data_IF_408572541153
#
_entry.id   IF_408572541153
#
_cell.length_a   1.000
_cell.length_b   1.000
_cell.length_c   1.000
_cell.angle_alpha   90.00
_cell.angle_beta   90.00
_cell.angle_gamma   90.00
#
_symmetry.space_group_name_H-M   'P 1'
#
loop_
_entity.id
_entity.type
_entity.pdbx_description
1 polymer ?
#
# COMPACT_ATOMS: atom_id res chain seq x y z
N UNK A 1 -6.76 16.99 -40.10
CA UNK A 1 -6.88 18.08 -39.24
C UNK A 1 -8.39 18.08 -38.45
N UNK A 2 -8.62 17.76 -37.11
CA UNK A 2 -9.53 17.57 -36.20
C UNK A 2 -9.56 17.79 -34.50
N UNK A 3 -7.94 17.92 -34.58
CA UNK A 3 -8.51 18.21 -32.80
C UNK A 3 -9.17 19.25 -32.35
N UNK A 4 -10.38 19.57 -32.58
CA UNK A 4 -11.08 21.14 -32.11
C UNK A 4 -11.18 20.52 -30.26
N UNK A 5 -9.99 21.26 -29.91
CA UNK A 5 -9.63 21.67 -28.50
C UNK A 5 -11.45 21.71 -27.17
N UNK A 6 -11.03 20.36 -26.62
CA UNK A 6 -12.40 20.63 -25.37
C UNK A 6 -12.18 21.62 -25.11
N UNK A 7 -11.71 22.83 -25.14
CA UNK A 7 -11.95 24.15 -24.90
C UNK A 7 -13.12 24.61 -25.34
N UNK A 8 -13.72 24.40 -26.45
CA UNK A 8 -15.55 24.40 -27.22
C UNK A 8 -16.08 24.55 -26.72
N UNK A 9 -16.37 23.57 -25.73
CA UNK A 9 -17.42 23.03 -25.21
C UNK A 9 -16.99 23.72 -23.87
N UNK A 10 -16.33 24.46 -23.12
CA UNK A 10 -16.11 25.25 -21.97
C UNK A 10 -16.72 26.31 -21.55
N UNK A 11 -17.40 26.80 -23.17
CA UNK A 11 -18.20 27.87 -23.63
C UNK A 11 -19.75 28.01 -23.18
N UNK A 12 -20.10 26.66 -23.60
CA UNK A 12 -21.59 26.38 -23.21
C UNK A 12 -21.55 25.05 -21.50
N UNK A 13 -20.47 25.49 -20.65
CA UNK A 13 -20.39 24.82 -19.67
C UNK A 13 -21.18 26.05 -18.57
N UNK A 14 -22.31 25.86 -18.36
CA UNK A 14 -23.08 26.79 -17.46
C UNK A 14 -22.65 27.12 -15.92
N UNK A 15 -22.00 28.22 -15.82
CA UNK A 15 -21.35 28.46 -14.85
C UNK A 15 -21.68 28.70 -13.06
N UNK A 16 -23.13 28.13 -13.49
CA UNK A 16 -23.96 28.29 -12.09
C UNK A 16 -24.25 26.64 -11.86
N UNK A 17 -23.82 25.72 -12.44
CA UNK A 17 -23.90 24.20 -12.65
C UNK A 17 -22.49 23.80 -12.41
N UNK A 18 -21.97 23.51 -11.04
CA UNK A 18 -20.67 22.95 -11.18
C UNK A 18 -20.33 21.62 -10.94
N UNK A 19 -21.37 20.97 -11.70
CA UNK A 19 -21.20 19.89 -12.13
C UNK A 19 -21.43 19.52 -13.44
N UNK A 20 -20.24 18.04 -13.86
CA UNK A 20 -20.47 17.87 -15.49
C UNK A 20 -21.70 17.13 -16.12
N UNK A 21 -22.02 18.36 -16.78
CA UNK A 21 -23.81 17.83 -17.38
C UNK A 21 -23.51 17.02 -17.78
N UNK A 22 -23.06 16.60 -18.99
CA UNK A 22 -22.41 15.57 -20.05
C UNK A 22 -22.55 14.00 -19.31
N UNK A 23 -21.75 13.76 -18.16
CA UNK A 23 -21.72 12.87 -17.67
C UNK A 23 -22.97 12.02 -16.73
N UNK A 24 -23.70 13.47 -16.28
CA UNK A 24 -24.85 13.36 -15.76
C UNK A 24 -25.96 12.89 -16.62
N UNK A 25 -26.02 13.37 -17.95
CA UNK A 25 -26.65 13.11 -18.87
C UNK A 25 -26.63 11.26 -19.01
N UNK A 26 -25.54 10.78 -19.17
CA UNK A 26 -25.15 9.36 -19.64
C UNK A 26 -24.97 8.82 -18.44
N UNK A 27 -25.77 9.05 -17.35
CA UNK A 27 -25.68 8.31 -16.19
C UNK A 27 -24.13 7.93 -16.07
N UNK A 28 -23.21 8.40 -16.12
CA UNK A 28 -21.53 8.02 -16.18
C UNK A 28 -21.19 8.81 -14.89
N UNK A 29 -20.32 8.82 -13.99
CA UNK A 29 -19.33 9.26 -13.12
C UNK A 29 -18.40 10.37 -14.28
N UNK A 30 -18.27 11.85 -13.47
CA UNK A 30 -17.80 12.79 -14.18
C UNK A 30 -16.14 12.46 -14.38
N UNK A 31 -15.28 12.65 -15.34
CA UNK A 31 -13.83 12.75 -15.05
C UNK A 31 -13.37 13.33 -13.79
N UNK A 32 -13.76 14.24 -13.24
CA UNK A 32 -12.72 14.45 -11.92
C UNK A 32 -13.02 13.12 -11.20
N UNK A 33 -14.47 12.89 -10.64
CA UNK A 33 -14.91 11.55 -10.28
C UNK A 33 -14.22 10.60 -10.01
N UNK A 34 -13.86 9.93 -11.74
CA UNK A 34 -12.99 9.34 -11.45
C UNK A 34 -11.48 8.97 -11.64
N UNK A 35 -10.83 10.43 -11.88
CA UNK A 35 -9.62 10.56 -11.23
C UNK A 35 -9.37 10.95 -9.95
N UNK A 36 -10.24 11.71 -9.14
CA UNK A 36 -10.77 11.35 -7.75
C UNK A 36 -10.41 9.85 -6.72
N UNK A 37 -11.57 9.30 -7.70
CA UNK A 37 -11.87 7.95 -7.26
C UNK A 37 -10.11 7.19 -7.63
N UNK A 38 -9.52 7.48 -8.24
CA UNK A 38 -8.48 6.60 -8.61
C UNK A 38 -7.32 7.04 -8.04
N UNK A 39 -7.29 7.72 -7.41
CA UNK A 39 -5.93 8.90 -6.75
C UNK A 39 -6.58 8.91 -5.00
N UNK A 40 -7.89 7.91 -4.84
CA UNK A 40 -8.10 7.54 -3.06
C UNK A 40 -8.07 5.85 -3.29
N UNK A 41 -7.69 5.64 -4.60
CA UNK A 41 -7.77 3.94 -4.22
C UNK A 41 -5.94 3.37 -4.42
N UNK A 42 -5.48 4.71 -4.54
CA UNK A 42 -3.83 4.86 -4.38
C UNK A 42 -2.69 4.45 -2.90
N UNK A 43 -3.57 3.85 -2.67
CA UNK A 43 -2.55 3.19 -1.25
C UNK A 43 -1.70 1.97 -1.69
N UNK A 44 -1.72 1.57 -3.07
CA UNK A 44 -0.68 0.41 -3.32
C UNK A 44 -0.11 0.54 -5.06
N UNK A 45 0.16 1.73 -5.60
CA UNK A 45 0.21 1.99 -6.89
C UNK A 45 0.30 0.68 -7.87
N UNK A 46 1.85 -0.23 -7.31
CA UNK A 46 1.14 -1.27 -8.22
C UNK A 46 1.38 -2.73 -7.42
N UNK A 47 0.66 -3.19 -7.64
CA UNK A 47 0.56 -4.96 -6.75
C UNK A 47 1.17 -5.48 -6.20
N UNK A 48 2.67 -5.18 -7.23
CA UNK A 48 3.69 -6.14 -7.32
C UNK A 48 4.55 -5.79 -6.23
N UNK A 49 4.33 -4.70 -5.78
CA UNK A 49 4.70 -4.10 -4.07
C UNK A 49 4.91 -4.66 -3.27
N UNK A 50 6.12 -5.44 -2.29
CA UNK A 50 6.10 -5.58 -1.28
C UNK A 50 5.23 -5.12 0.10
N UNK A 51 4.04 -6.43 0.42
CA UNK A 51 2.88 -6.35 1.28
C UNK A 51 2.76 -6.60 2.04
N UNK A 52 3.91 -7.61 2.42
CA UNK A 52 4.48 -8.32 3.44
C UNK A 52 6.02 -8.36 3.30
N UNK A 53 6.74 -8.48 4.23
CA UNK A 53 8.45 -8.91 4.78
C UNK A 53 8.30 -10.27 4.43
N UNK A 54 9.41 -10.43 4.05
CA UNK A 54 9.88 -12.12 3.12
C UNK A 54 10.41 -12.87 4.94
N UNK A 55 9.97 -13.60 5.04
CA UNK A 55 10.21 -14.51 6.56
C UNK A 55 11.57 -14.90 6.71
N UNK A 56 12.44 -14.08 6.43
CA UNK A 56 14.15 -14.64 6.21
C UNK A 56 14.40 -12.58 7.25
N UNK A 57 13.88 -11.57 6.82
CA UNK A 57 13.50 -10.19 7.27
C UNK A 57 12.82 -10.59 8.91
N UNK A 58 11.96 -10.87 8.88
CA UNK A 58 11.05 -11.51 10.20
C UNK A 58 11.72 -11.68 10.74
N UNK A 59 13.15 -12.89 10.13
CA UNK A 59 13.64 -13.81 11.53
C UNK A 59 14.83 -12.93 12.11
N UNK A 60 15.56 -12.01 10.68
CA UNK A 60 16.61 -11.14 11.49
C UNK A 60 15.97 -10.01 12.68
N UNK A 61 14.14 -9.87 12.30
CA UNK A 61 14.14 -8.81 13.43
C UNK A 61 13.74 -9.12 14.93
N UNK A 62 13.31 -10.54 14.92
CA UNK A 62 13.56 -11.21 15.83
C UNK A 62 15.19 -11.36 17.00
N UNK A 63 16.17 -11.67 15.74
CA UNK A 63 17.25 -11.69 16.39
C UNK A 63 17.91 -10.44 16.77
N UNK A 64 17.28 -9.26 16.74
CA UNK A 64 17.24 -7.77 17.07
C UNK A 64 18.16 -7.56 18.38
N UNK A 65 18.71 -6.99 18.76
CA UNK A 65 19.42 -6.50 19.81
C UNK A 65 18.37 -5.92 21.19
N UNK A 66 17.60 -4.85 20.62
CA UNK A 66 16.73 -4.48 21.27
C UNK A 66 15.61 -5.29 21.38
N UNK A 67 15.25 -5.96 20.63
CA UNK A 67 14.11 -6.96 21.14
C UNK A 67 14.17 -8.21 21.53
N UNK A 68 15.60 -8.73 21.66
CA UNK A 68 16.06 -9.68 22.75
C UNK A 68 16.07 -8.95 24.20
N UNK A 69 16.53 -7.82 24.34
CA UNK A 69 16.51 -6.70 25.39
C UNK A 69 15.30 -6.50 26.67
N UNK A 70 14.41 -6.25 25.46
CA UNK A 70 12.96 -5.87 26.28
C UNK A 70 12.44 -7.25 25.78
N UNK A 71 12.80 -8.24 25.73
CA UNK A 71 12.30 -9.51 26.07
C UNK A 71 12.43 -10.27 27.87
N UNK A 72 14.00 -10.35 27.02
CA UNK A 72 14.70 -10.38 28.85
C UNK A 72 13.74 -9.53 29.65
N UNK A 73 13.94 -7.99 29.49
CA UNK A 73 13.33 -7.57 30.66
C UNK A 73 11.45 -7.74 31.15
N UNK A 74 11.04 -8.18 29.86
CA UNK A 74 9.81 -8.55 30.55
C UNK A 74 9.80 -9.80 31.46
N UNK A 75 10.78 -10.48 30.79
CA UNK A 75 11.01 -12.35 31.50
C UNK A 75 11.26 -12.18 32.46
N UNK A 76 12.26 -11.09 32.67
CA UNK A 76 13.02 -11.12 33.84
C UNK A 76 11.57 -10.46 34.99
N UNK A 77 10.50 -9.25 34.69
CA UNK A 77 9.64 -9.06 35.30
C UNK A 77 8.46 -10.28 35.54
N UNK A 78 7.73 -10.85 34.88
CA UNK A 78 7.41 -12.18 34.63
C UNK A 78 7.59 -12.72 36.03
N UNK A 79 8.89 -13.51 35.88
CA UNK A 79 9.38 -13.92 36.84
C UNK A 79 9.82 -13.32 38.29
N UNK A 80 9.46 -12.42 38.31
CA UNK A 80 10.04 -11.76 39.81
C UNK A 80 8.24 -11.80 39.97
N UNK A 81 7.06 -11.50 39.04
CA UNK A 81 6.05 -11.33 39.68
C UNK A 81 5.07 -12.82 40.03
N UNK A 82 5.82 -13.29 39.46
CA UNK A 82 5.64 -14.46 40.00
C UNK A 82 5.98 -15.44 40.76
N UNK A 83 7.20 -14.95 41.64
CA UNK A 83 8.25 -15.22 42.60
C UNK A 83 6.73 -14.51 43.72
N UNK A 84 6.64 -13.15 43.74
CA UNK A 84 6.09 -13.00 44.83
C UNK A 84 4.47 -13.29 44.91
N UNK A 85 3.84 -13.32 43.62
CA UNK A 85 2.23 -13.06 43.46
C UNK A 85 1.67 -15.06 43.05
N UNK A 86 3.07 -16.04 42.88
CA UNK A 86 2.46 -17.32 42.31
C UNK A 86 2.56 -17.44 41.16
N UNK A 87 1.41 -16.23 40.65
CA UNK A 87 0.83 -15.94 39.22
C UNK A 87 0.87 -14.50 39.20
N UNK A 88 0.89 -14.52 37.41
CA UNK A 88 0.70 -13.40 37.28
C UNK A 88 -0.85 -12.35 37.19
N UNK A 89 -1.63 -13.47 37.29
CA UNK A 89 -3.24 -12.95 37.31
C UNK A 89 -3.56 -12.61 38.98
N UNK A 90 -2.52 -13.28 39.62
CA UNK A 90 -2.86 -12.66 41.04
C UNK A 90 -1.91 -11.42 41.48
N UNK A 91 -1.01 -11.06 40.74
CA UNK A 91 -0.65 -10.14 40.60
C UNK A 91 -1.01 -8.80 40.15
N UNK A 92 -1.89 -8.78 39.22
CA UNK A 92 -2.68 -7.97 38.66
C UNK A 92 -4.02 -8.23 39.38
N UNK A 93 -4.65 -9.28 39.95
CA UNK A 93 -5.80 -8.43 40.40
C UNK A 93 -5.41 -7.58 41.93
N UNK A 94 -4.07 -8.05 42.68
CA UNK A 94 -3.58 -7.06 44.19
C UNK A 94 -3.37 -5.97 43.16
N UNK A 95 -3.46 -5.57 42.25
CA UNK A 95 -2.63 -4.08 41.40
C UNK A 95 -1.71 -4.04 42.22
N UNK A 96 -0.80 -4.99 41.91
CA UNK A 96 0.79 -5.12 42.32
C UNK A 96 1.70 -4.10 41.41
N UNK A 97 2.42 -3.17 41.59
CA UNK A 97 3.59 -2.64 40.89
C UNK A 97 4.49 -3.19 39.78
N UNK A 98 4.76 -4.14 40.36
CA UNK A 98 5.31 -4.88 39.44
C UNK A 98 4.32 -6.08 38.18
N UNK A 99 3.53 -6.01 38.48
CA UNK A 99 2.72 -6.18 37.26
C UNK A 99 2.21 -4.91 36.25
N UNK A 100 2.11 -3.83 36.66
CA UNK A 100 2.56 -3.19 35.90
C UNK A 100 3.22 -2.62 35.16
N UNK A 101 4.96 -2.19 35.80
CA UNK A 101 6.18 -2.87 35.05
C UNK A 101 5.99 -3.74 33.73
N UNK A 102 5.69 -5.38 34.14
CA UNK A 102 5.59 -6.31 34.04
C UNK A 102 4.51 -5.51 32.03
N UNK A 103 3.55 -5.07 32.44
CA UNK A 103 2.58 -4.98 31.21
C UNK A 103 3.15 -3.72 30.31
N UNK A 104 3.96 -2.70 30.92
CA UNK A 104 4.64 -1.67 30.26
C UNK A 104 6.19 -2.44 29.49
N UNK A 105 6.62 -3.00 29.89
CA UNK A 105 7.76 -4.15 29.40
C UNK A 105 6.95 -4.71 27.89
N UNK A 106 5.51 -5.41 28.38
CA UNK A 106 5.24 -6.05 26.97
C UNK A 106 4.80 -5.36 26.17
N UNK A 107 4.20 -3.99 26.60
CA UNK A 107 3.39 -3.36 25.34
C UNK A 107 4.67 -2.93 24.68
N UNK A 108 5.56 -2.05 25.23
CA UNK A 108 6.89 -1.88 24.75
C UNK A 108 7.47 -2.60 23.95
N UNK A 109 7.52 -3.80 24.34
CA UNK A 109 7.99 -5.09 23.07
C UNK A 109 7.36 -4.70 22.21
N UNK A 110 5.92 -5.22 22.09
CA UNK A 110 4.85 -5.32 21.19
C UNK A 110 4.95 -4.12 20.01
N UNK A 111 4.91 -2.63 20.86
CA UNK A 111 5.00 -1.61 19.50
C UNK A 111 6.53 -1.50 19.01
N UNK A 112 7.51 -1.59 19.92
CA UNK A 112 8.93 -1.53 19.04
C UNK A 112 8.87 -3.00 17.80
N UNK A 113 8.36 -3.64 18.00
CA UNK A 113 8.05 -5.12 16.92
C UNK A 113 7.36 -4.54 16.04
N UNK A 114 6.28 -3.86 16.36
CA UNK A 114 4.60 -3.49 15.22
C UNK A 114 5.85 -2.35 14.22
N UNK A 115 6.65 -1.35 15.43
CA UNK A 115 7.48 -0.47 14.79
C UNK A 115 8.58 -0.73 13.62
N UNK A 116 9.80 -1.46 14.18
CA UNK A 116 10.42 -2.11 13.11
C UNK A 116 10.18 -2.77 12.01
N UNK A 117 9.00 -3.69 11.65
CA UNK A 117 8.55 -4.52 10.93
C UNK A 117 7.53 -3.00 10.31
N UNK A 118 7.45 -2.11 10.57
CA UNK A 118 6.78 -1.57 9.56
C UNK A 118 7.84 -0.44 8.71
N UNK A 119 8.88 -0.14 9.50
CA UNK A 119 9.91 0.63 9.04
C UNK A 119 10.54 0.08 7.96
N UNK A 120 10.41 -1.11 8.19
CA UNK A 120 11.20 -2.15 7.45
C UNK A 120 10.83 -2.49 6.10
N UNK A 121 9.12 -2.67 6.04
CA UNK A 121 8.38 -2.96 4.95
C UNK A 121 8.12 -2.03 4.29
N UNK A 122 8.18 -0.23 4.65
CA UNK A 122 8.53 0.95 4.33
C UNK A 122 9.73 0.91 3.55
N UNK A 123 11.00 0.56 4.06
CA UNK A 123 11.81 0.51 3.49
C UNK A 123 12.06 -0.59 2.27
N UNK A 124 11.44 -1.80 2.17
CA UNK A 124 11.54 -2.67 1.10
C UNK A 124 10.48 -1.94 -0.07
N UNK A 125 9.53 -1.15 0.44
CA UNK A 125 8.48 -0.74 -0.73
C UNK A 125 8.82 0.67 -1.21
N UNK A 126 9.94 1.17 -0.49
CA UNK A 126 11.13 2.43 -0.98
C UNK A 126 11.94 1.66 -2.30
N UNK A 127 12.41 0.90 -1.53
CA UNK A 127 13.01 0.07 -2.38
C UNK A 127 12.88 0.00 -3.97
N UNK A 128 11.65 -0.91 -3.82
CA UNK A 128 11.04 -1.64 -4.88
C UNK A 128 10.64 -0.47 -5.97
N UNK A 129 10.00 0.65 -5.75
CA UNK A 129 9.48 1.91 -6.67
C UNK A 129 10.59 2.59 -6.88
N UNK A 130 11.90 2.86 -6.04
CA UNK A 130 13.40 3.33 -6.48
C UNK A 130 13.99 2.47 -7.67
N UNK A 131 13.31 0.97 -8.00
CA UNK A 131 14.23 -0.17 -8.42
C UNK A 131 13.14 -0.31 -10.05
N UNK A 132 12.02 -0.50 -9.88
CA UNK A 132 11.07 -0.86 -10.56
C UNK A 132 11.35 -0.61 -12.28
N UNK A 133 11.41 0.68 -11.79
CA UNK A 133 11.14 1.31 -13.79
C UNK A 133 12.32 1.23 -14.53
N UNK A 134 13.63 1.57 -13.03
CA UNK A 134 15.15 0.73 -14.30
C UNK A 134 15.18 -0.42 -14.46
N UNK A 135 14.14 -1.63 -13.79
CA UNK A 135 14.50 -2.77 -13.88
C UNK A 135 13.67 -3.34 -15.79
N UNK A 136 12.45 -2.60 -15.14
CA UNK A 136 11.29 -2.63 -16.50
C UNK A 136 11.65 -2.14 -17.47
N UNK A 137 12.64 -1.41 -17.19
CA UNK A 137 13.55 -0.44 -18.75
C UNK A 137 14.45 -0.86 -19.45
N UNK A 138 15.24 -1.97 -18.15
CA UNK A 138 16.24 -2.91 -18.69
C UNK A 138 15.64 -3.95 -19.38
N UNK A 139 14.36 -4.89 -18.69
CA UNK A 139 13.80 -5.59 -19.63
C UNK A 139 13.21 -5.44 -21.02
N UNK A 140 12.77 -3.75 -21.17
CA UNK A 140 12.23 -3.96 -22.61
C UNK A 140 13.17 -3.79 -23.66
N UNK A 141 15.18 -3.37 -22.97
CA UNK A 141 16.08 -2.59 -24.09
C UNK A 141 16.58 -4.60 -24.39
N UNK A 142 16.78 -5.02 -23.03
CA UNK A 142 16.89 -6.78 -23.33
C UNK A 142 16.50 -7.45 -24.60
N UNK A 143 14.78 -7.06 -24.78
CA UNK A 143 14.04 -7.99 -25.63
C UNK A 143 14.75 -6.83 -27.12
N UNK A 144 14.46 -6.00 -27.17
CA UNK A 144 14.50 -4.85 -28.31
C UNK A 144 16.04 -5.29 -29.01
N UNK A 145 16.91 -6.22 -28.00
CA UNK A 145 18.17 -6.09 -27.99
C UNK A 145 18.34 -7.44 -28.52
N UNK A 146 17.42 -8.56 -28.84
CA UNK A 146 16.95 -10.02 -28.97
C UNK A 146 16.48 -9.99 -30.50
N UNK A 147 16.20 -8.64 -31.00
CA UNK A 147 15.30 -8.37 -32.29
C UNK A 147 13.70 -9.27 -32.19
N UNK A 148 13.46 -9.44 -30.97
CA UNK A 148 12.46 -10.00 -30.85
C UNK A 148 11.16 -8.98 -31.29
N UNK A 149 10.34 -9.16 -31.90
CA UNK A 149 8.86 -8.26 -32.46
C UNK A 149 8.43 -8.11 -31.42
N UNK A 150 8.22 -5.71 -31.33
CA UNK A 150 7.57 -5.42 -30.30
C UNK A 150 6.19 -5.85 -29.80
N UNK A 151 5.65 -6.79 -30.85
CA UNK A 151 4.44 -7.72 -30.22
C UNK A 151 4.44 -9.09 -28.90
N UNK A 152 5.62 -8.84 -29.25
CA UNK A 152 6.48 -10.34 -28.35
C UNK A 152 6.38 -9.70 -26.52
N UNK A 153 6.58 -8.71 -26.33
CA UNK A 153 6.36 -7.56 -24.76
C UNK A 153 5.20 -7.73 -24.36
N UNK A 154 4.64 -8.44 -23.66
CA UNK A 154 3.86 -8.08 -22.68
C UNK A 154 3.96 -7.98 -21.74
N UNK A 155 3.58 -6.67 -20.59
CA UNK A 155 3.76 -6.47 -19.41
C UNK A 155 2.77 -7.94 -18.59
N UNK A 156 3.54 -7.77 -17.53
CA UNK A 156 2.92 -9.28 -16.98
C UNK A 156 1.87 -8.77 -15.99
N UNK A 157 0.24 -9.47 -16.34
CA UNK A 157 -0.66 -8.96 -16.22
C UNK A 157 -0.99 -8.61 -14.64
N UNK A 158 -1.00 -7.53 -14.37
CA UNK A 158 -1.34 -6.82 -13.06
C UNK A 158 -2.62 -7.42 -12.57
N UNK A 159 -2.97 -7.98 -11.57
CA UNK A 159 -3.90 -8.24 -11.04
C UNK A 159 -4.55 -7.24 -10.01
N UNK A 160 -5.32 -6.49 -10.88
CA UNK A 160 -6.37 -5.17 -10.07
C UNK A 160 -7.24 -5.75 -9.43
N UNK A 161 -7.54 -5.35 -8.28
CA UNK A 161 -8.73 -5.05 -7.64
C UNK A 161 -9.90 -5.24 -8.21
N UNK A 162 -11.27 -5.84 -8.31
CA UNK A 162 -12.40 -5.88 -8.51
C UNK A 162 -12.86 -4.39 -8.94
N UNK A 163 -12.56 -3.52 -8.58
CA UNK A 163 -13.08 -1.83 -8.36
C UNK A 163 -11.90 -1.06 -9.07
N UNK A 164 -10.79 -1.42 -9.11
CA UNK A 164 -9.84 -0.97 -10.30
C UNK A 164 -10.33 -1.40 -11.55
N UNK A 165 -10.20 -2.97 -11.91
CA UNK A 165 -10.62 -3.27 -13.11
C UNK A 165 -12.43 -2.38 -13.53
N UNK A 166 -12.98 -1.96 -13.15
CA UNK A 166 -13.79 -1.28 -13.53
C UNK A 166 -13.89 0.23 -13.81
N UNK A 167 -12.93 0.58 -12.80
CA UNK A 167 -12.90 1.99 -12.76
C UNK A 167 -11.89 2.26 -14.17
N UNK A 168 -10.74 0.95 -14.34
CA UNK A 168 -9.80 1.06 -15.52
C UNK A 168 -10.45 0.97 -16.82
N UNK A 169 -11.68 0.12 -16.96
CA UNK A 169 -12.18 -0.51 -17.63
C UNK A 169 -13.40 1.36 -18.37
N UNK A 170 -14.23 2.13 -17.28
CA UNK A 170 -14.92 3.30 -17.71
C UNK A 170 -14.07 4.42 -18.13
N UNK A 171 -12.46 4.04 -17.84
CA UNK A 171 -11.14 5.03 -18.32
C UNK A 171 -10.88 4.92 -20.00
N UNK A 172 -10.99 3.29 -19.64
CA UNK A 172 -10.29 2.80 -21.10
C UNK A 172 -11.45 3.06 -22.67
N UNK A 173 -12.60 2.92 -22.29
CA UNK A 173 -13.42 2.73 -22.70
C UNK A 173 -13.98 3.96 -23.30
N UNK A 174 -12.92 4.44 -23.82
CA UNK A 174 -13.07 5.72 -25.17
C UNK A 174 -13.98 5.62 -26.16
N UNK A 175 -15.21 5.83 -26.16
CA UNK A 175 -15.74 5.73 -27.33
C UNK A 175 -14.89 5.42 -28.74
N UNK A 176 -14.34 4.33 -29.07
CA UNK A 176 -13.96 4.39 -30.77
C UNK A 176 -14.99 4.80 -32.14
N UNK A 177 -15.83 4.73 -31.46
CA UNK A 177 -17.43 5.31 -32.26
C UNK A 177 -17.65 6.23 -32.71
N UNK A 178 -16.68 7.17 -32.33
CA UNK A 178 -17.13 8.79 -32.44
C UNK A 178 -15.86 8.98 -33.94
N UNK A 179 -15.79 8.53 -34.81
CA UNK A 179 -15.59 8.62 -36.09
C UNK A 179 -16.48 10.09 -36.70
N UNK A 180 -15.70 10.78 -37.15
CA UNK A 180 -16.15 12.46 -37.41
C UNK A 180 -17.57 12.34 -38.50
#
# INVERSE_FOLDING_TARGET
MGHRDAGIFQAYINKRIQCDVQATFLGRPSADALFKSMTHMSCGVDPRAPTQLADLEINQLKTHLLIIELRERRDSLSKEARRMHKTLKKAEAVGSKIYDLYKQADLDLECTKKKMKREKLLESRAEFFDTIETEDARRQLGLSALDLDEAEWKPEPVEHSLERKRVAQLLCEYPSDLTP
#
